data_IF_210357785223
#
_entry.id   IF_210357785223
#
_cell.length_a   1.000
_cell.length_b   1.000
_cell.length_c   1.000
_cell.angle_alpha   90.00
_cell.angle_beta   90.00
_cell.angle_gamma   90.00
#
_symmetry.space_group_name_H-M   'P 1'
#
loop_
_entity.id
_entity.type
_entity.pdbx_description
1 polymer ?
#
# COMPACT_ATOMS: atom_id res chain seq x y z
N UNK A 1 30.53 -19.32 -15.76
CA UNK A 1 30.17 -19.73 -14.67
C UNK A 1 28.88 -18.69 -13.81
N UNK A 2 27.73 -18.82 -13.67
CA UNK A 2 26.76 -18.44 -12.95
C UNK A 2 26.53 -19.15 -11.67
N UNK A 3 27.18 -18.32 -10.50
CA UNK A 3 26.87 -18.71 -9.30
C UNK A 3 26.22 -18.27 -8.63
N UNK A 4 25.29 -19.21 -7.94
CA UNK A 4 23.61 -18.37 -7.52
C UNK A 4 24.28 -17.49 -6.17
N UNK A 5 23.44 -16.66 -6.13
CA UNK A 5 23.06 -15.84 -4.63
C UNK A 5 22.20 -16.64 -3.96
N UNK A 6 22.75 -17.71 -3.21
CA UNK A 6 21.76 -18.16 -2.18
C UNK A 6 21.27 -16.67 -0.81
N UNK A 7 19.89 -16.16 -1.27
CA UNK A 7 20.02 -15.50 0.06
C UNK A 7 19.23 -17.04 1.70
N UNK A 8 20.03 -16.26 1.63
CA UNK A 8 19.83 -16.89 3.64
C UNK A 8 19.33 -15.69 4.25
N UNK A 9 17.58 -15.36 4.29
CA UNK A 9 17.12 -14.13 5.03
C UNK A 9 15.81 -14.75 5.18
N UNK A 10 15.13 -14.06 6.11
CA UNK A 10 13.84 -13.96 6.59
C UNK A 10 13.18 -13.15 6.03
N UNK A 11 11.79 -13.22 5.90
CA UNK A 11 10.97 -12.50 4.89
C UNK A 11 11.06 -11.34 4.14
N UNK A 12 11.12 -9.99 4.72
CA UNK A 12 11.95 -9.09 4.21
C UNK A 12 11.25 -8.12 5.14
N UNK A 13 11.47 -6.66 4.72
CA UNK A 13 10.34 -5.80 5.61
C UNK A 13 9.37 -5.26 4.23
N UNK A 14 8.36 -4.89 4.91
CA UNK A 14 7.22 -5.06 4.12
C UNK A 14 7.47 -3.87 2.88
N UNK A 15 7.81 -3.18 2.86
CA UNK A 15 8.39 -2.64 1.58
C UNK A 15 9.40 -3.15 0.49
N UNK A 16 9.40 -4.60 0.39
CA UNK A 16 10.46 -5.70 -0.39
C UNK A 16 9.38 -5.84 -1.10
N UNK A 17 8.16 -6.04 -0.80
CA UNK A 17 6.74 -6.90 -0.79
C UNK A 17 5.55 -6.18 -1.29
N UNK A 18 5.43 -4.81 -1.45
CA UNK A 18 4.43 -3.87 -1.68
C UNK A 18 5.33 -2.71 -2.85
N UNK A 19 5.13 -3.22 -3.82
CA UNK A 19 5.45 -1.99 -4.75
C UNK A 19 4.51 -0.79 -4.82
N UNK A 20 5.15 0.34 -4.52
CA UNK A 20 4.00 1.69 -4.61
C UNK A 20 4.60 2.64 -5.59
N UNK A 21 3.65 3.06 -6.29
CA UNK A 21 3.32 4.25 -7.64
C UNK A 21 2.78 4.91 -7.36
N UNK A 22 2.71 6.65 -7.59
CA UNK A 22 1.84 7.96 -7.56
C UNK A 22 2.19 8.47 -9.04
N UNK A 23 1.04 8.40 -9.42
CA UNK A 23 0.89 9.44 -11.14
C UNK A 23 -0.49 10.31 -10.50
N UNK A 24 0.32 11.22 -11.40
CA UNK A 24 -0.91 12.42 -11.55
C UNK A 24 -2.02 12.04 -12.44
N UNK A 25 -3.46 12.21 -12.15
CA UNK A 25 -4.44 12.55 -12.88
C UNK A 25 -4.60 13.99 -14.46
N UNK A 26 -4.29 13.43 -15.44
CA UNK A 26 -4.44 15.12 -16.61
C UNK A 26 -5.97 15.84 -15.92
N UNK A 27 -5.11 17.01 -15.83
CA UNK A 27 -5.81 18.30 -14.81
C UNK A 27 -5.79 18.26 -13.37
N UNK A 28 -5.22 17.72 -13.33
CA UNK A 28 -4.41 17.67 -11.47
C UNK A 28 -5.53 17.45 -10.80
N UNK A 29 -6.60 16.82 -11.10
CA UNK A 29 -7.70 16.66 -9.52
C UNK A 29 -7.42 15.61 -9.05
N UNK A 30 -6.69 14.79 -8.82
CA UNK A 30 -6.44 13.50 -8.42
C UNK A 30 -5.00 13.22 -9.35
N UNK A 31 -4.93 11.98 -7.59
CA UNK A 31 -3.77 10.70 -8.17
C UNK A 31 -3.92 9.77 -7.94
N UNK A 32 -3.42 8.90 -8.74
CA UNK A 32 -3.72 7.46 -8.79
C UNK A 32 -2.80 6.79 -7.78
N UNK A 33 -2.61 6.44 -6.81
CA UNK A 33 -1.47 5.13 -5.95
C UNK A 33 -1.42 4.20 -6.31
N UNK A 34 -0.92 3.23 -7.25
CA UNK A 34 -1.06 2.19 -7.73
C UNK A 34 -0.12 1.20 -6.05
N UNK A 35 -0.71 0.18 -5.72
CA UNK A 35 0.23 -0.72 -5.18
C UNK A 35 0.01 -2.15 -5.73
N UNK A 36 1.21 -2.64 -5.68
CA UNK A 36 1.66 -4.15 -6.25
C UNK A 36 1.86 -4.76 -4.96
N UNK A 37 1.09 -5.89 -4.82
CA UNK A 37 1.72 -6.78 -3.50
C UNK A 37 2.01 -8.07 -3.81
N UNK A 38 3.57 -8.63 -3.19
CA UNK A 38 3.36 -9.83 -4.27
C UNK A 38 2.84 -11.23 -3.92
N UNK A 39 2.75 -11.94 -4.75
CA UNK A 39 2.06 -13.47 -4.52
C UNK A 39 2.04 -13.98 -2.60
N UNK A 40 1.13 -14.22 -2.41
CA UNK A 40 1.51 -14.88 -0.88
C UNK A 40 1.05 -13.62 0.05
N UNK A 41 1.57 -12.53 -0.30
CA UNK A 41 1.47 -11.02 0.89
C UNK A 41 -0.37 -10.69 0.62
N UNK A 42 -0.20 -9.96 1.59
CA UNK A 42 -1.60 -9.66 1.55
C UNK A 42 -1.14 -7.76 2.72
N UNK A 43 -2.16 -6.52 2.76
CA UNK A 43 -1.91 -5.80 3.50
C UNK A 43 -3.42 -5.33 3.67
N UNK A 44 -3.50 -4.67 4.94
CA UNK A 44 -5.08 -4.33 5.72
C UNK A 44 -5.19 -3.68 4.99
N UNK A 45 -6.92 -4.13 5.02
CA UNK A 45 -7.17 -2.74 4.21
C UNK A 45 -8.03 -1.52 5.13
N UNK A 46 -8.85 -0.43 4.62
CA UNK A 46 -8.89 0.48 5.02
C UNK A 46 -10.45 1.14 4.90
N UNK A 47 -11.54 1.08 6.16
CA UNK A 47 -11.41 1.02 7.46
C UNK A 47 -10.55 -0.71 7.97
N UNK A 48 -9.56 -0.34 8.65
CA UNK A 48 -9.19 -2.03 9.52
C UNK A 48 -10.23 -2.55 9.49
N UNK A 49 -10.46 -4.05 9.63
CA UNK A 49 -11.43 -4.92 10.20
C UNK A 49 -11.46 -4.56 11.60
N UNK A 50 -10.00 -4.50 12.64
CA UNK A 50 -10.24 -4.72 13.97
C UNK A 50 -9.29 -3.38 14.25
N UNK A 51 -9.38 -2.49 15.54
CA UNK A 51 -8.09 -1.50 16.28
C UNK A 51 -7.12 -1.85 16.19
N UNK A 52 -6.64 -2.97 15.96
CA UNK A 52 -5.03 -3.46 16.28
C UNK A 52 -4.34 -3.65 15.28
N UNK A 53 -5.03 -3.91 14.35
CA UNK A 53 -4.50 -3.73 12.53
C UNK A 53 -4.31 -2.11 11.66
N UNK A 54 -2.52 -2.23 11.24
CA UNK A 54 -2.49 -1.12 10.33
C UNK A 54 -2.91 -1.41 9.05
N UNK A 55 -3.91 0.00 9.08
CA UNK A 55 -4.73 0.27 7.95
C UNK A 55 -3.54 0.82 6.92
N UNK A 56 -3.95 -0.06 5.72
CA UNK A 56 -3.33 0.95 4.29
C UNK A 56 -3.66 2.56 4.55
N UNK A 57 -2.59 3.25 4.89
CA UNK A 57 -3.45 4.58 4.97
C UNK A 57 -2.11 5.74 3.71
N UNK A 58 -2.57 6.66 3.03
CA UNK A 58 -1.75 7.56 2.58
C UNK A 58 -2.02 9.41 3.21
N UNK A 59 -0.94 9.32 2.83
CA UNK A 59 -0.67 11.04 3.99
C UNK A 59 0.11 11.74 2.48
N UNK A 60 -0.23 12.79 2.37
CA UNK A 60 0.71 13.85 1.69
C UNK A 60 1.41 14.79 2.70
N UNK A 61 2.94 14.75 2.53
CA UNK A 61 3.98 15.60 2.61
C UNK A 61 4.18 16.93 2.36
N UNK A 62 3.38 16.94 1.46
CA UNK A 62 3.00 18.70 1.15
C UNK A 62 1.65 19.17 0.24
N UNK A 63 1.20 19.74 -0.22
CA UNK A 63 -0.09 19.83 -0.64
C UNK A 63 -0.95 19.21 -0.20
N UNK A 64 -2.49 19.26 -0.29
CA UNK A 64 -3.51 18.97 0.43
C UNK A 64 -3.98 17.80 -0.54
N UNK A 65 -5.19 16.95 0.07
CA UNK A 65 -5.35 15.72 -0.27
C UNK A 65 -7.20 15.92 0.30
N UNK A 66 -7.90 15.16 -0.66
CA UNK A 66 -9.25 14.95 0.01
C UNK A 66 -10.11 13.44 0.43
N UNK A 67 -10.81 13.06 0.82
CA UNK A 67 -10.70 11.73 1.10
C UNK A 67 -10.61 10.61 0.25
N UNK A 68 -9.84 9.53 0.17
CA UNK A 68 -9.44 8.67 -0.41
C UNK A 68 -10.35 7.97 -0.59
N UNK A 69 -10.57 7.27 -2.52
CA UNK A 69 -11.70 6.32 -2.37
C UNK A 69 -11.04 4.72 -2.18
N UNK A 70 -10.98 3.98 -1.51
CA UNK A 70 -10.18 2.83 -0.83
C UNK A 70 -11.73 1.75 -1.98
N UNK A 71 -10.99 1.04 -2.52
CA UNK A 71 -11.74 -0.12 -2.92
C UNK A 71 -12.43 -1.06 -1.85
N UNK A 72 -13.41 -2.15 -1.77
CA UNK A 72 -13.91 -3.04 -0.94
C UNK A 72 -12.63 -3.60 -0.79
N UNK A 73 -12.59 -4.08 0.60
CA UNK A 73 -10.95 -5.01 0.44
C UNK A 73 -12.08 -6.53 0.26
N UNK A 74 -10.94 -7.61 0.39
CA UNK A 74 -11.75 -8.78 0.86
C UNK A 74 -10.85 -9.69 1.79
N UNK A 75 -12.23 -10.61 2.16
CA UNK A 75 -11.99 -11.23 3.26
C UNK A 75 -11.07 -12.64 3.10
N UNK A 76 -10.28 -12.05 4.48
CA UNK A 76 -9.28 -12.89 4.31
C UNK A 76 -9.06 -13.64 5.96
N UNK A 77 -9.09 -15.02 5.88
CA UNK A 77 -9.09 -15.47 7.41
C UNK A 77 -7.90 -16.53 7.16
N UNK A 78 -6.97 -15.97 8.00
CA UNK A 78 -6.13 -17.04 8.55
C UNK A 78 -6.56 -18.44 8.98
N UNK A 79 -5.78 -19.07 9.02
CA UNK A 79 -6.93 -20.51 9.72
C UNK A 79 -6.46 -21.17 11.23
N UNK A 80 -5.65 -19.89 11.78
CA UNK A 80 -6.07 -19.70 13.41
C UNK A 80 -6.51 -18.64 13.70
N UNK A 81 -7.24 -17.98 13.20
CA UNK A 81 -8.05 -16.86 13.42
C UNK A 81 -9.36 -17.06 13.17
N UNK A 82 -9.90 -16.01 14.39
CA UNK A 82 -11.68 -16.63 14.53
C UNK A 82 -12.46 -15.90 13.77
N UNK A 83 -12.53 -14.53 13.32
CA UNK A 83 -13.10 -13.61 12.47
C UNK A 83 -11.77 -13.55 11.09
N UNK A 84 -12.62 -13.02 10.14
CA UNK A 84 -12.14 -12.90 8.78
C UNK A 84 -11.71 -11.58 9.10
N UNK A 85 -10.68 -10.87 8.76
CA UNK A 85 -10.23 -9.49 8.35
C UNK A 85 -10.49 -9.32 6.99
N UNK A 86 -10.75 -7.61 6.32
CA UNK A 86 -10.46 -7.48 5.05
C UNK A 86 -9.10 -6.68 4.86
N UNK A 87 -8.37 -7.54 3.61
CA UNK A 87 -7.33 -7.79 2.82
C UNK A 87 -7.13 -6.81 1.46
N UNK A 88 -6.42 -6.49 1.25
CA UNK A 88 -5.88 -5.82 -0.21
C UNK A 88 -4.55 -6.98 -0.82
N UNK A 89 -4.87 -7.83 -1.90
CA UNK A 89 -3.96 -8.88 -2.26
C UNK A 89 -4.07 -8.47 -3.63
N UNK A 90 -2.47 -8.61 -4.53
CA UNK A 90 -2.53 -8.17 -5.97
C UNK A 90 -2.18 -6.84 -6.09
N UNK A 91 -2.55 -6.50 -7.56
CA UNK A 91 -2.79 -4.92 -7.57
C UNK A 91 -3.88 -4.24 -7.03
N UNK A 92 -4.37 -3.24 -6.52
CA UNK A 92 -4.72 -2.34 -6.40
C UNK A 92 -4.37 -1.00 -6.97
N UNK A 93 -5.87 0.06 -7.09
CA UNK A 93 -5.56 1.38 -7.44
C UNK A 93 -6.78 2.00 -6.02
N UNK A 94 -5.50 2.88 -5.80
CA UNK A 94 -6.75 4.31 -4.84
C UNK A 94 -6.26 5.13 -5.57
N UNK A 95 -7.63 5.96 -5.72
CA UNK A 95 -7.54 7.30 -6.08
C UNK A 95 -7.72 8.62 -5.08
N UNK A 96 -6.78 9.24 -4.85
CA UNK A 96 -6.43 10.52 -4.23
C UNK A 96 -7.26 11.86 -4.81
N UNK A 97 -8.24 12.22 -4.20
CA UNK A 97 -8.60 13.30 -5.13
C UNK A 97 -7.68 14.45 -4.31
N UNK A 98 -7.55 16.13 -4.72
CA UNK A 98 -6.80 16.49 -4.52
C UNK A 98 -7.58 17.66 -4.29
N UNK A 99 -7.59 18.53 -3.06
CA UNK A 99 -8.46 19.39 -2.78
C UNK A 99 -7.48 20.69 -2.48
N UNK A 100 -6.44 21.07 -2.56
CA UNK A 100 -5.19 22.13 -2.74
C UNK A 100 -4.15 21.95 -3.35
N UNK A 101 -3.15 22.52 -2.90
CA UNK A 101 -1.89 22.43 -3.64
C UNK A 101 -1.63 20.78 -4.06
N UNK A 102 -0.98 20.07 -5.56
CA UNK A 102 -0.78 19.18 -5.62
C UNK A 102 0.67 18.66 -5.07
N UNK A 103 0.41 17.67 -4.73
CA UNK A 103 1.27 17.06 -3.81
C UNK A 103 2.51 16.66 -4.51
N UNK A 104 3.47 16.77 -4.54
CA UNK A 104 4.90 16.35 -4.92
C UNK A 104 5.12 15.23 -4.22
N UNK A 105 4.96 14.56 -2.97
CA UNK A 105 5.07 13.28 -2.35
C UNK A 105 4.16 12.90 -1.45
N UNK A 106 4.00 11.49 -1.42
CA UNK A 106 2.60 10.75 -0.26
C UNK A 106 4.02 10.31 0.36
N UNK A 107 3.01 10.06 1.42
CA UNK A 107 3.82 8.68 2.57
C UNK A 107 1.94 7.81 2.49
N UNK A 108 3.07 6.49 2.46
CA UNK A 108 1.99 5.29 2.53
C UNK A 108 1.99 4.44 4.11
N UNK A 109 1.29 4.39 5.10
CA UNK A 109 1.48 3.89 5.58
C UNK A 109 1.03 2.42 5.54
N UNK A 110 1.92 1.28 5.91
CA UNK A 110 1.12 0.18 5.42
C UNK A 110 2.06 -0.97 5.86
N UNK A 111 1.38 -2.63 5.89
CA UNK A 111 1.74 -3.82 7.04
C UNK A 111 1.79 -4.89 5.91
N UNK A 112 3.17 -5.49 5.60
CA UNK A 112 2.49 -6.76 4.74
C UNK A 112 2.65 -7.69 5.75
N UNK A 113 1.49 -8.65 5.31
CA UNK A 113 1.59 -9.96 6.05
C UNK A 113 1.14 -11.24 5.13
N UNK A 114 2.37 -11.80 5.57
CA UNK A 114 1.42 -13.82 5.06
C UNK A 114 0.78 -14.27 5.59
N UNK A 115 0.40 -15.65 5.46
CA UNK A 115 -0.44 -16.49 6.10
C UNK A 115 -0.08 -16.64 7.40
N UNK A 116 1.14 -17.01 7.75
CA UNK A 116 1.99 -17.32 9.14
C UNK A 116 2.12 -16.05 9.69
N UNK A 117 2.94 -14.89 9.26
CA UNK A 117 3.41 -13.62 10.30
C UNK A 117 3.50 -12.12 9.46
N UNK A 118 3.19 -11.29 10.10
CA UNK A 118 3.13 -9.83 9.78
C UNK A 118 4.50 -9.23 9.93
N UNK A 119 5.02 -8.34 8.95
CA UNK A 119 6.30 -8.30 9.24
C UNK A 119 6.42 -6.83 9.97
N UNK A 120 7.04 -5.87 10.31
CA UNK A 120 6.86 -4.92 10.92
C UNK A 120 6.38 -3.41 9.63
N UNK A 121 5.18 -3.24 10.59
CA UNK A 121 5.05 -1.61 9.87
C UNK A 121 5.59 -0.92 9.31
N UNK A 122 5.56 -0.39 8.18
CA UNK A 122 6.21 0.31 7.60
C UNK A 122 6.09 1.95 6.75
N UNK A 123 6.23 2.63 6.70
CA UNK A 123 6.82 4.31 5.77
C UNK A 123 7.29 4.29 4.45
N UNK A 124 6.09 3.99 3.77
CA UNK A 124 6.58 4.48 1.99
C UNK A 124 6.52 5.21 1.45
N UNK A 125 7.65 6.76 1.28
CA UNK A 125 7.62 7.43 0.39
C UNK A 125 7.70 7.43 -0.50
N UNK A 126 6.61 8.20 -1.59
CA UNK A 126 6.37 7.79 -2.91
C UNK A 126 6.61 9.35 -3.69
N UNK A 127 7.15 9.67 -5.06
CA UNK A 127 7.32 10.50 -5.43
C UNK A 127 5.82 10.61 -7.12
N UNK A 128 5.15 11.61 -6.67
CA UNK A 128 4.09 11.67 -7.18
C UNK A 128 5.10 12.26 -9.28
N UNK A 129 4.50 11.16 -10.05
CA UNK A 129 4.49 11.18 -11.34
C UNK A 129 3.79 12.26 -11.88
N UNK A 130 4.09 13.74 -11.98
CA UNK A 130 3.35 14.69 -12.75
C UNK A 130 2.98 14.66 -14.20
N UNK A 131 3.37 14.15 -15.15
CA UNK A 131 3.96 13.92 -16.22
C UNK A 131 4.68 14.70 -17.00
N UNK A 132 6.00 14.67 -16.80
CA UNK A 132 6.69 16.16 -17.76
C UNK A 132 7.17 15.91 -18.28
N UNK A 133 6.48 16.49 -19.60
CA UNK A 133 6.92 17.39 -20.87
C UNK A 133 6.57 15.86 -22.36
#
# INVERSE_FOLDING_TARGET
>A
MAEAAETTGGPGETRDHVAVEARAVEGGAAIIVRLAIDEGFHINANPASEDFLVPTRVTALDGEIGPIDYPEGRPFRAEFARSAIDVYEGVIELRVPVTGGMPTRLLLDLQACDDEVCLAPDEVEVAVDQGGE
#
